data_IF_461618067115
#
_entry.id   IF_461618067115
#
_cell.length_a   1.000
_cell.length_b   1.000
_cell.length_c   1.000
_cell.angle_alpha   90.00
_cell.angle_beta   90.00
_cell.angle_gamma   90.00
#
_symmetry.space_group_name_H-M   'P 1'
#
loop_
_entity.id
_entity.type
_entity.pdbx_description
1 polymer ?
#
# COMPACT_ATOMS: atom_id res chain seq x y z
N UNK A 1 -14.31 25.99 47.81
CA UNK A 1 -14.44 24.06 47.77
C UNK A 1 -15.37 23.58 47.79
N UNK A 2 -16.04 23.62 46.72
CA UNK A 2 -17.14 22.96 45.80
C UNK A 2 -17.03 22.01 45.27
N UNK A 3 -17.44 20.49 46.04
CA UNK A 3 -17.65 19.33 45.29
C UNK A 3 -18.02 19.21 44.17
N UNK A 4 -17.66 19.13 42.29
CA UNK A 4 -18.50 19.14 41.36
C UNK A 4 -18.61 17.42 41.80
N UNK A 5 -19.83 17.25 42.22
CA UNK A 5 -20.64 15.53 42.36
C UNK A 5 -20.22 15.14 40.92
N UNK A 6 -19.75 13.69 40.78
CA UNK A 6 -19.49 13.41 39.88
C UNK A 6 -20.73 12.38 39.56
N UNK A 7 -20.79 13.00 37.84
CA UNK A 7 -22.27 11.97 37.83
C UNK A 7 -21.41 10.90 37.12
N UNK A 8 -22.06 9.87 37.15
CA UNK A 8 -21.85 8.21 37.08
C UNK A 8 -21.15 7.87 35.76
N UNK A 9 -20.53 7.14 36.56
CA UNK A 9 -19.53 6.44 35.71
C UNK A 9 -20.15 4.90 35.56
N UNK A 10 -21.14 4.95 34.80
CA UNK A 10 -21.42 4.22 33.85
C UNK A 10 -20.63 2.83 33.54
N UNK A 11 -21.15 1.76 33.63
CA UNK A 11 -19.91 0.75 33.08
C UNK A 11 -19.90 1.20 31.51
N UNK A 12 -18.60 1.33 31.18
CA UNK A 12 -18.09 1.04 30.12
C UNK A 12 -17.50 0.50 29.54
N UNK A 13 -17.99 -0.73 29.71
CA UNK A 13 -16.83 -2.09 29.62
C UNK A 13 -16.25 -2.11 27.92
N UNK A 14 -16.64 -1.14 27.10
CA UNK A 14 -15.44 -1.27 25.64
C UNK A 14 -15.33 0.19 24.97
N UNK A 15 -15.44 1.66 25.87
CA UNK A 15 -14.99 2.54 24.93
C UNK A 15 -14.18 3.35 26.28
N UNK A 16 -12.86 4.23 25.52
CA UNK A 16 -11.96 5.21 26.28
C UNK A 16 -12.76 6.39 25.72
N UNK A 17 -12.95 7.33 26.95
CA UNK A 17 -13.33 8.78 25.98
C UNK A 17 -11.54 9.30 26.20
N UNK A 18 -11.23 9.87 25.06
CA UNK A 18 -10.10 10.21 24.59
C UNK A 18 -10.43 12.15 24.30
N UNK A 19 -9.37 12.73 24.63
CA UNK A 19 -10.01 14.27 24.16
C UNK A 19 -9.07 14.11 22.53
N UNK A 20 -10.03 14.87 22.19
CA UNK A 20 -9.63 15.23 20.18
C UNK A 20 -9.56 16.00 19.86
N UNK A 21 -8.64 16.61 19.18
CA UNK A 21 -7.55 17.92 18.94
C UNK A 21 -9.20 18.60 18.14
N UNK A 22 -10.20 18.40 17.67
CA UNK A 22 -11.06 18.82 17.06
C UNK A 22 -12.16 18.79 17.63
N UNK A 23 -12.45 18.23 18.47
CA UNK A 23 -13.80 17.42 19.21
C UNK A 23 -13.86 17.70 20.98
N UNK A 24 -14.22 18.32 21.73
CA UNK A 24 -14.14 18.92 23.05
C UNK A 24 -13.75 17.81 23.78
N UNK A 25 -15.11 16.49 23.14
CA UNK A 25 -14.16 15.05 23.85
C UNK A 25 -15.03 13.89 23.00
N UNK A 26 -14.37 13.00 22.43
CA UNK A 26 -14.68 11.98 21.35
C UNK A 26 -14.67 10.58 21.94
N UNK A 27 -15.85 9.69 22.12
CA UNK A 27 -16.21 8.26 22.82
C UNK A 27 -15.75 7.37 21.48
N UNK A 28 -14.41 6.83 21.73
CA UNK A 28 -13.79 6.05 21.01
C UNK A 28 -13.89 4.66 21.85
N UNK A 29 -14.54 3.49 20.62
CA UNK A 29 -14.52 2.34 20.66
C UNK A 29 -13.41 1.36 21.46
N UNK A 30 -13.21 0.73 22.43
CA UNK A 30 -12.08 -0.17 22.80
C UNK A 30 -11.79 -1.01 21.24
N UNK A 31 -10.19 -0.74 21.17
CA UNK A 31 -9.56 -1.26 19.62
C UNK A 31 -9.86 0.01 18.49
N UNK A 32 -10.33 0.69 18.33
CA UNK A 32 -10.43 1.79 17.80
C UNK A 32 -9.48 2.73 18.00
N UNK A 33 -8.78 3.66 17.08
CA UNK A 33 -7.72 4.37 17.36
C UNK A 33 -8.30 5.51 17.42
N UNK A 34 -8.19 6.65 18.06
CA UNK A 34 -8.60 7.87 18.22
C UNK A 34 -8.07 8.59 16.85
N UNK A 35 -8.99 9.36 16.06
CA UNK A 35 -8.60 10.02 14.89
C UNK A 35 -7.82 11.18 15.76
N UNK A 36 -6.15 10.94 15.05
CA UNK A 36 -5.37 12.31 15.62
C UNK A 36 -4.44 13.16 14.91
N UNK A 37 -5.10 12.69 13.80
CA UNK A 37 -4.92 13.50 12.11
C UNK A 37 -5.36 12.75 11.09
N UNK A 38 -5.14 13.13 9.41
CA UNK A 38 -5.73 12.98 8.81
C UNK A 38 -4.31 11.74 8.03
N UNK A 39 -4.88 10.69 8.40
CA UNK A 39 -4.03 9.61 7.33
C UNK A 39 -3.42 9.46 6.28
N UNK A 40 -2.31 8.98 5.80
CA UNK A 40 -1.49 9.20 4.10
C UNK A 40 -2.44 8.07 3.58
N UNK A 41 -3.54 7.44 3.97
CA UNK A 41 -4.45 6.75 2.87
C UNK A 41 -5.61 7.25 2.85
N UNK A 42 -5.60 8.98 3.22
CA UNK A 42 -7.42 9.80 3.01
C UNK A 42 -7.18 10.47 1.97
N UNK A 43 -5.74 10.92 1.35
CA UNK A 43 -4.99 11.68 0.26
C UNK A 43 -5.09 11.22 -1.50
N UNK A 44 -5.98 10.43 -1.40
CA UNK A 44 -6.52 9.63 -2.78
C UNK A 44 -5.67 8.80 -3.56
N UNK A 45 -4.22 8.92 -3.61
CA UNK A 45 -3.12 8.06 -4.09
C UNK A 45 -2.62 6.85 -3.34
N UNK A 46 -3.52 5.89 -2.66
CA UNK A 46 -2.93 4.42 -1.89
C UNK A 46 -3.01 3.55 -2.85
N UNK A 47 -3.79 3.58 -3.74
CA UNK A 47 -4.13 2.29 -4.58
C UNK A 47 -2.76 0.93 -4.78
N UNK A 48 -2.91 -0.48 -4.64
CA UNK A 48 -2.18 -0.99 -5.11
C UNK A 48 -2.40 -1.46 -6.47
N UNK A 49 -1.69 -1.44 -7.41
CA UNK A 49 -1.79 -1.84 -9.13
C UNK A 49 -2.91 -2.94 -9.29
N UNK A 50 -2.17 -3.81 -8.17
CA UNK A 50 -2.69 -5.19 -8.62
C UNK A 50 -2.57 -5.67 -9.35
N UNK A 51 -3.64 -6.16 -10.24
CA UNK A 51 -3.88 -7.19 -11.86
C UNK A 51 -3.07 -5.71 -12.76
N UNK A 52 -3.88 -5.01 -12.67
CA UNK A 52 -3.31 -4.07 -13.94
C UNK A 52 -2.08 -3.79 -14.05
N UNK A 53 -1.40 -3.64 -12.99
CA UNK A 53 0.11 -3.28 -12.43
C UNK A 53 0.87 -4.44 -13.52
N UNK A 54 0.32 -5.56 -13.12
CA UNK A 54 1.51 -6.99 -13.51
C UNK A 54 0.99 -6.74 -14.94
N UNK A 55 -0.11 -6.56 -15.87
CA UNK A 55 -0.10 -6.55 -17.26
C UNK A 55 0.54 -5.31 -17.54
N UNK A 56 0.70 -4.47 -17.13
CA UNK A 56 1.31 -3.05 -17.42
C UNK A 56 2.98 -3.55 -17.71
N UNK A 57 3.50 -4.04 -16.62
CA UNK A 57 4.58 -5.06 -17.05
C UNK A 57 5.15 -5.67 -17.62
N UNK A 58 4.22 -6.93 -17.96
CA UNK A 58 4.11 -7.68 -18.47
C UNK A 58 4.61 -6.68 -21.15
N UNK A 59 3.46 -6.22 -20.57
CA UNK A 59 3.52 -5.33 -21.65
C UNK A 59 5.06 -4.16 -22.61
N UNK A 60 5.23 -3.72 -20.90
CA UNK A 60 6.32 -2.47 -20.70
C UNK A 60 7.55 -3.44 -21.56
N UNK A 61 7.56 -4.56 -20.54
CA UNK A 61 8.21 -6.07 -21.03
C UNK A 61 8.60 -6.24 -22.22
N UNK A 62 7.42 -6.64 -23.44
CA UNK A 62 7.01 -6.67 -24.33
C UNK A 62 8.15 -5.64 -25.50
N UNK A 63 7.13 -4.41 -25.12
CA UNK A 63 7.60 -2.98 -25.81
C UNK A 63 9.11 -2.90 -25.60
N UNK A 64 9.47 -2.90 -24.78
CA UNK A 64 11.20 -2.95 -24.71
C UNK A 64 12.12 -3.97 -25.59
N UNK A 65 11.48 -5.05 -25.56
CA UNK A 65 12.05 -6.59 -26.47
C UNK A 65 11.75 -6.26 -28.15
N UNK A 66 10.41 -5.71 -28.16
CA UNK A 66 10.04 -5.32 -29.95
C UNK A 66 11.50 -4.03 -29.92
N UNK A 67 11.92 -2.61 -29.03
CA UNK A 67 13.00 -1.69 -29.37
C UNK A 67 14.20 -2.68 -29.89
N UNK A 68 14.84 -3.88 -29.71
CA UNK A 68 15.85 -4.98 -29.90
C UNK A 68 15.28 -4.67 -31.92
N UNK A 69 14.69 -4.68 -32.82
CA UNK A 69 14.50 -4.16 -33.92
C UNK A 69 14.80 -3.08 -34.38
N UNK A 70 15.47 -2.69 -34.72
CA UNK A 70 16.09 -1.04 -35.13
C UNK A 70 17.46 -0.70 -35.69
N UNK A 71 17.84 0.37 -35.71
CA UNK A 71 19.34 0.87 -36.62
C UNK A 71 20.04 0.92 -35.49
N UNK A 72 20.36 -0.29 -34.67
CA UNK A 72 21.10 -0.27 -33.44
C UNK A 72 22.72 -0.59 -34.24
N UNK A 73 23.75 0.20 -34.49
CA UNK A 73 25.06 -0.07 -34.59
C UNK A 73 25.45 -0.82 -33.37
N UNK A 74 25.40 -0.10 -32.41
CA UNK A 74 26.42 -0.10 -31.22
C UNK A 74 26.52 -0.97 -30.27
N UNK A 75 25.24 -1.91 -30.72
CA UNK A 75 24.59 -2.86 -29.70
C UNK A 75 24.60 -2.53 -28.33
N UNK A 76 25.34 -1.32 -27.64
CA UNK A 76 24.80 -1.19 -26.43
C UNK A 76 23.83 -0.92 -25.47
N UNK A 77 22.80 -0.32 -26.77
CA UNK A 77 21.13 -0.01 -26.48
C UNK A 77 20.75 -1.32 -26.08
N UNK A 78 21.13 -2.98 -26.75
CA UNK A 78 20.54 -3.83 -26.59
C UNK A 78 20.87 -4.46 -25.87
N UNK A 79 22.18 -4.11 -25.23
CA UNK A 79 22.79 -4.87 -24.03
C UNK A 79 21.42 -4.22 -22.26
N UNK A 80 21.86 -3.08 -22.72
CA UNK A 80 19.80 -2.24 -21.82
C UNK A 80 18.61 -2.67 -21.83
N UNK A 81 18.48 -2.62 -23.04
CA UNK A 81 17.34 -3.07 -23.23
C UNK A 81 16.86 -4.96 -22.88
N UNK A 82 17.87 -5.33 -23.36
CA UNK A 82 17.97 -6.71 -22.21
C UNK A 82 17.99 -6.95 -21.20
N UNK A 83 18.96 -6.35 -20.70
CA UNK A 83 19.26 -6.84 -19.00
C UNK A 83 17.74 -5.76 -18.26
N UNK A 84 17.47 -4.94 -18.91
CA UNK A 84 16.08 -4.32 -18.28
C UNK A 84 14.80 -4.65 -18.14
N UNK A 85 14.66 -5.55 -19.44
CA UNK A 85 13.31 -6.30 -20.13
C UNK A 85 13.33 -7.87 -18.86
N UNK A 86 14.77 -8.30 -18.98
CA UNK A 86 15.01 -9.55 -18.33
C UNK A 86 14.74 -9.18 -17.04
N UNK A 87 15.30 -8.27 -16.33
CA UNK A 87 14.99 -7.93 -14.90
C UNK A 87 13.42 -7.87 -14.32
N UNK A 88 12.61 -7.47 -15.51
CA UNK A 88 11.50 -6.70 -15.42
C UNK A 88 10.79 -8.07 -15.14
N UNK A 89 11.16 -9.03 -16.09
CA UNK A 89 10.06 -10.33 -16.63
C UNK A 89 10.68 -11.32 -14.99
N UNK A 90 11.71 -11.07 -14.32
CA UNK A 90 11.77 -11.84 -13.61
C UNK A 90 11.55 -11.81 -11.89
N UNK A 91 11.42 -10.39 -12.16
CA UNK A 91 10.53 -9.26 -10.83
C UNK A 91 8.87 -10.23 -10.97
N UNK A 92 8.11 -9.97 -12.18
CA UNK A 92 7.32 -10.68 -12.54
C UNK A 92 6.72 -12.25 -12.09
N UNK A 93 7.56 -13.05 -12.55
CA UNK A 93 7.89 -14.19 -12.50
C UNK A 93 8.61 -14.53 -10.97
N UNK A 94 8.54 -14.11 -10.20
CA UNK A 94 9.14 -13.64 -8.72
C UNK A 94 7.50 -13.33 -8.16
N UNK A 95 7.07 -12.62 -8.21
CA UNK A 95 5.67 -12.00 -8.06
C UNK A 95 4.57 -13.19 -8.12
N UNK A 96 4.56 -13.76 -9.36
CA UNK A 96 3.21 -14.90 -9.69
C UNK A 96 3.96 -15.98 -8.72
N UNK A 97 5.27 -16.80 -8.65
CA UNK A 97 5.53 -17.45 -7.34
C UNK A 97 5.16 -17.32 -6.40
N UNK A 98 5.56 -16.25 -6.09
CA UNK A 98 5.11 -15.88 -4.16
C UNK A 98 3.75 -15.82 -4.13
N UNK A 99 3.15 -14.99 -5.01
CA UNK A 99 1.54 -15.46 -4.60
C UNK A 99 0.77 -16.68 -4.46
N UNK A 100 1.50 -17.51 -5.57
CA UNK A 100 0.79 -18.88 -5.67
C UNK A 100 1.47 -19.32 -4.43
N UNK A 101 2.36 -19.54 -3.78
CA UNK A 101 3.01 -19.99 -2.66
C UNK A 101 2.57 -19.20 -1.22
N UNK A 102 1.11 -18.17 -1.32
CA UNK A 102 1.37 -17.48 -0.13
C UNK A 102 0.64 -18.15 0.83
N UNK A 103 -0.34 -19.26 0.85
CA UNK A 103 -1.26 -20.09 1.69
C UNK A 103 0.09 -21.43 2.26
N UNK A 104 1.28 -21.43 2.17
CA UNK A 104 2.44 -21.90 2.24
C UNK A 104 3.61 -20.93 3.65
N UNK A 105 3.31 -19.72 3.68
CA UNK A 105 4.21 -18.59 4.58
C UNK A 105 3.03 -18.57 5.69
N UNK A 106 1.74 -18.81 6.02
CA UNK A 106 1.35 -19.16 7.16
C UNK A 106 1.14 -20.40 8.07
#
# INVERSE_FOLDING_TARGET
MSDATGRGQGHQTSATVVEQSNREEGIVRAGETPVMHERPEDWGWHGEAGRTGRVAGWLLALAMLTMLVGNHEGRVEDIYLVLASATLVGILLWDMRRRKNAWRAR
#
